data_IF_980181704171
#
_entry.id   IF_980181704171
#
_cell.length_a   1.000
_cell.length_b   1.000
_cell.length_c   1.000
_cell.angle_alpha   90.00
_cell.angle_beta   90.00
_cell.angle_gamma   90.00
#
_symmetry.space_group_name_H-M   'P 1'
#
loop_
_entity.id
_entity.type
_entity.pdbx_description
1 polymer ?
#
# COMPACT_ATOMS: atom_id res chain seq x y z
N UNK A 1 -27.76 -8.48 -11.17
CA UNK A 1 -26.75 -9.05 -10.29
C UNK A 1 -25.73 -9.12 -11.09
N UNK A 2 -25.16 -8.51 -11.42
CA UNK A 2 -24.06 -8.11 -12.50
C UNK A 2 -23.03 -6.99 -12.07
N UNK A 3 -23.28 -6.09 -12.15
CA UNK A 3 -22.59 -4.50 -11.83
C UNK A 3 -22.15 -4.08 -10.77
N UNK A 4 -22.81 -4.52 -9.42
CA UNK A 4 -21.78 -4.67 -7.96
C UNK A 4 -20.50 -4.98 -7.50
N UNK A 5 -20.31 -6.23 -8.10
CA UNK A 5 -19.05 -6.71 -7.69
C UNK A 5 -17.76 -6.38 -8.47
N UNK A 6 -18.26 -5.79 -9.92
CA UNK A 6 -16.94 -4.43 -10.52
C UNK A 6 -16.61 -3.76 -9.72
N UNK A 7 -17.38 -2.48 -8.68
CA UNK A 7 -17.07 -1.46 -8.65
C UNK A 7 -16.30 -1.31 -7.12
N UNK A 8 -15.33 -2.64 -6.66
CA UNK A 8 -14.86 -2.46 -5.31
C UNK A 8 -13.91 -2.37 -5.45
N UNK A 9 -13.08 -2.48 -7.14
CA UNK A 9 -11.53 -2.20 -7.79
C UNK A 9 -10.89 -0.15 -7.80
N UNK A 10 -12.39 0.46 -7.87
CA UNK A 10 -12.57 1.87 -7.80
C UNK A 10 -12.84 2.50 -6.50
N UNK A 11 -13.37 2.04 -5.59
CA UNK A 11 -13.17 2.47 -4.05
C UNK A 11 -11.96 2.76 -3.45
N UNK A 12 -11.76 4.51 -3.52
CA UNK A 12 -10.86 4.65 -2.24
C UNK A 12 -11.43 4.24 -0.75
N UNK A 13 -11.09 3.00 -0.75
CA UNK A 13 -11.34 2.35 1.02
C UNK A 13 -10.38 3.05 1.75
N UNK A 14 -10.62 3.54 2.44
CA UNK A 14 -9.96 4.32 3.28
C UNK A 14 -8.90 3.37 4.20
N UNK A 15 -7.86 3.64 4.76
CA UNK A 15 -7.02 2.59 5.43
C UNK A 15 -7.73 2.16 6.70
N UNK A 16 -8.30 2.81 7.21
CA UNK A 16 -9.39 2.77 8.67
C UNK A 16 -10.07 1.39 7.75
N UNK A 17 -10.56 1.84 7.10
CA UNK A 17 -11.51 0.68 6.73
C UNK A 17 -10.93 -0.94 6.66
N UNK A 18 -9.19 -0.93 5.63
CA UNK A 18 -8.43 -2.31 5.55
C UNK A 18 -7.89 -2.56 7.12
N UNK A 19 -7.74 -1.68 8.19
CA UNK A 19 -7.44 -1.87 9.32
C UNK A 19 -8.71 -2.50 10.45
N UNK A 20 -9.87 -1.95 10.08
CA UNK A 20 -11.24 -2.17 11.06
C UNK A 20 -11.97 -4.10 10.30
N UNK A 21 -12.59 -4.85 11.70
CA UNK A 21 -13.38 -5.99 11.67
C UNK A 21 -12.95 -6.77 10.36
N UNK A 22 -11.79 -7.50 9.84
CA UNK A 22 -11.25 -9.31 9.70
C UNK A 22 -9.88 -8.87 8.73
N UNK A 23 -9.82 -9.95 9.35
CA UNK A 23 -8.50 -11.08 8.74
C UNK A 23 -7.29 -10.73 8.66
N UNK A 24 -7.15 -8.69 8.79
CA UNK A 24 -6.10 -8.37 8.19
C UNK A 24 -5.40 -7.38 9.98
N UNK A 25 -5.77 -7.84 10.72
CA UNK A 25 -5.54 -7.33 12.52
C UNK A 25 -3.98 -7.85 12.85
N UNK A 26 -3.41 -7.81 11.61
CA UNK A 26 -1.52 -8.26 11.94
C UNK A 26 -0.64 -6.99 10.76
N UNK A 27 -1.53 -6.25 9.87
CA UNK A 27 -1.04 -5.07 10.12
C UNK A 27 0.08 -4.48 11.06
N UNK A 28 1.39 -4.07 11.23
CA UNK A 28 1.74 -3.56 12.19
C UNK A 28 1.40 -2.03 12.38
N UNK A 29 1.08 -1.64 13.41
CA UNK A 29 0.47 -0.29 13.42
C UNK A 29 1.51 1.15 12.94
N UNK A 30 2.94 0.61 13.21
CA UNK A 30 4.01 1.56 12.55
C UNK A 30 3.93 2.14 10.98
N UNK A 31 3.78 0.74 10.28
CA UNK A 31 3.81 0.83 9.03
C UNK A 31 2.12 1.19 8.40
N UNK A 32 1.28 1.01 9.30
CA UNK A 32 -0.27 1.94 8.98
C UNK A 32 0.03 3.26 9.10
N UNK A 33 0.59 3.99 10.35
CA UNK A 33 0.52 5.13 10.80
C UNK A 33 1.45 5.72 9.94
N UNK A 34 2.93 5.10 8.99
CA UNK A 34 3.66 5.54 8.26
C UNK A 34 2.68 5.93 6.98
N UNK A 35 1.99 4.82 6.39
CA UNK A 35 1.15 5.21 5.01
C UNK A 35 0.34 6.56 5.36
N UNK A 36 -0.15 6.26 6.78
CA UNK A 36 -1.69 7.68 6.97
C UNK A 36 -0.46 9.21 6.90
N UNK A 37 0.97 8.98 7.12
CA UNK A 37 1.62 10.25 7.21
C UNK A 37 2.06 10.51 5.91
N UNK A 38 2.25 9.71 4.87
CA UNK A 38 2.49 9.88 3.60
C UNK A 38 1.24 10.35 2.73
N UNK A 39 0.67 9.87 3.02
CA UNK A 39 -0.70 10.66 2.65
C UNK A 39 -0.84 12.37 3.35
N UNK A 40 -0.43 12.55 4.10
CA UNK A 40 -1.01 13.79 4.12
C UNK A 40 0.49 14.75 3.84
N UNK A 41 1.65 14.15 3.07
CA UNK A 41 2.08 15.11 2.53
C UNK A 41 2.11 15.58 1.33
N UNK A 42 3.05 16.94 1.53
CA UNK A 42 2.91 17.57 -0.19
C UNK A 42 3.01 17.00 -1.40
N UNK A 43 2.79 17.37 -2.31
CA UNK A 43 2.68 16.59 -3.34
C UNK A 43 3.61 16.42 -4.41
N UNK A 44 4.30 16.99 -4.36
CA UNK A 44 5.89 17.28 -5.07
C UNK A 44 6.80 16.41 -3.82
N UNK A 45 6.59 15.98 -2.48
CA UNK A 45 7.14 15.40 -1.88
C UNK A 45 6.78 13.93 -1.49
N UNK A 46 5.44 13.93 -1.42
CA UNK A 46 4.90 12.79 -1.89
C UNK A 46 5.36 11.71 -2.77
N UNK A 47 4.94 12.47 -4.09
CA UNK A 47 5.87 12.05 -5.10
C UNK A 47 6.90 11.48 -5.47
N UNK A 48 8.19 12.30 -4.67
CA UNK A 48 9.22 11.83 -4.61
C UNK A 48 10.01 10.50 -3.41
N UNK A 49 9.01 10.84 -2.45
CA UNK A 49 9.24 9.53 -1.90
C UNK A 49 8.48 7.91 -2.25
N UNK A 50 7.32 8.32 -3.01
CA UNK A 50 6.55 7.14 -3.54
C UNK A 50 7.73 6.56 -4.87
N UNK A 51 8.58 7.19 -5.21
CA UNK A 51 9.71 6.83 -6.37
C UNK A 51 11.17 5.96 -5.58
N UNK A 52 11.16 6.42 -4.49
CA UNK A 52 12.33 5.67 -3.87
C UNK A 52 11.34 4.45 -2.95
N UNK A 53 10.48 4.56 -2.66
CA UNK A 53 9.36 3.40 -2.16
C UNK A 53 9.94 2.50 -3.48
N UNK A 54 8.99 2.56 -4.79
CA UNK A 54 8.90 1.69 -6.09
C UNK A 54 10.43 1.50 -5.86
N UNK A 55 11.60 1.94 -6.18
CA UNK A 55 12.31 1.48 -6.08
C UNK A 55 13.17 0.32 -5.30
N UNK A 56 13.26 0.55 -4.30
CA UNK A 56 13.80 -0.26 -2.68
C UNK A 56 12.85 -1.78 -3.32
N UNK A 57 11.21 -1.51 -3.42
CA UNK A 57 10.65 -2.89 -3.61
C UNK A 57 10.95 -3.20 -4.98
N UNK A 58 11.19 -2.57 -5.74
CA UNK A 58 11.59 -3.43 -7.57
C UNK A 58 12.89 -4.25 -7.06
N UNK A 59 13.73 -3.69 -6.38
CA UNK A 59 15.09 -4.14 -5.77
C UNK A 59 15.61 -5.43 -4.94
N UNK A 60 14.02 -5.38 -3.96
CA UNK A 60 13.69 -6.49 -3.20
C UNK A 60 13.10 -7.41 -4.01
N UNK A 61 12.39 -7.80 -4.71
CA UNK A 61 11.91 -8.29 -5.83
C UNK A 61 13.15 -8.62 -6.84
N UNK A 62 13.78 -8.04 -7.25
CA UNK A 62 15.01 -8.85 -8.02
C UNK A 62 15.69 -9.61 -7.29
N UNK A 63 16.53 -9.09 -5.96
CA UNK A 63 17.52 -9.82 -5.40
C UNK A 63 16.39 -11.33 -4.94
N UNK A 64 15.02 -11.59 -4.52
CA UNK A 64 14.73 -12.77 -4.37
C UNK A 64 14.47 -13.98 -5.24
N UNK A 65 14.53 -12.93 -6.83
CA UNK A 65 14.60 -13.60 -7.99
C UNK A 65 15.96 -14.27 -8.43
N UNK A 66 16.62 -13.81 -7.94
CA UNK A 66 17.90 -14.10 -7.99
C UNK A 66 18.20 -15.32 -7.22
N UNK A 67 17.90 -15.48 -5.50
CA UNK A 67 17.72 -16.57 -4.86
C UNK A 67 17.62 -17.73 -5.14
N UNK A 68 16.53 -17.78 -6.10
CA UNK A 68 15.58 -19.03 -6.93
C UNK A 68 16.10 -20.02 -7.98
N UNK A 69 17.81 -19.13 -8.70
CA UNK A 69 17.90 -19.52 -9.54
C UNK A 69 19.61 -20.33 -8.94
#
# INVERSE_FOLDING_TARGET
MSDEVANFAEREVSLDFLVGEGMNAQFDKKTVNRLQEIQNMAPDIKSHLFAIIDSVIRDYKTQQSYKTI
#
